data_IF_207923786281
#
_entry.id   IF_207923786281
#
_cell.length_a   1.000
_cell.length_b   1.000
_cell.length_c   1.000
_cell.angle_alpha   90.00
_cell.angle_beta   90.00
_cell.angle_gamma   90.00
#
_symmetry.space_group_name_H-M   'P 1'
#
loop_
_entity.id
_entity.type
_entity.pdbx_description
1 polymer ?
#
# COMPACT_ATOMS: atom_id res chain seq x y z
N UNK A 1 -15.18 77.69 15.24
CA UNK A 1 -14.79 76.36 15.32
C UNK A 1 -14.60 75.89 13.28
N UNK A 2 -13.16 75.72 13.26
CA UNK A 2 -13.20 75.51 11.52
C UNK A 2 -12.33 73.80 11.85
N UNK A 3 -12.97 72.72 11.64
CA UNK A 3 -12.91 71.23 11.64
C UNK A 3 -12.29 71.17 9.90
N UNK A 4 -11.15 70.62 9.91
CA UNK A 4 -10.44 70.17 8.98
C UNK A 4 -10.47 68.82 8.79
N UNK A 5 -11.31 68.22 7.68
CA UNK A 5 -11.57 67.38 7.28
C UNK A 5 -10.02 66.63 6.42
N UNK A 6 -9.39 65.80 7.21
CA UNK A 6 -8.51 65.12 6.07
C UNK A 6 -9.32 63.73 5.47
N UNK A 7 -9.10 64.00 3.98
CA UNK A 7 -8.95 62.75 2.71
C UNK A 7 -7.73 61.75 3.10
N UNK A 8 -7.85 60.47 3.88
CA UNK A 8 -6.90 59.32 3.62
C UNK A 8 -6.97 58.74 2.34
N UNK A 9 -6.53 58.81 0.88
CA UNK A 9 -6.61 58.13 0.51
C UNK A 9 -5.42 56.64 0.60
N UNK A 10 -6.61 55.51 0.81
CA UNK A 10 -6.35 54.29 1.22
C UNK A 10 -5.93 53.95 0.14
N UNK A 11 -4.80 53.61 -0.82
CA UNK A 11 -4.16 52.90 -1.48
C UNK A 11 -4.32 51.54 -1.53
N UNK A 12 -5.76 50.81 -2.20
CA UNK A 12 -5.10 49.62 -2.42
C UNK A 12 -4.05 48.79 -3.15
N UNK A 13 -3.13 48.92 -2.40
CA UNK A 13 -2.36 47.61 -3.43
C UNK A 13 -2.55 45.85 -3.44
N UNK A 14 -3.35 45.74 -4.95
CA UNK A 14 -3.47 44.33 -5.30
C UNK A 14 -2.24 44.09 -5.97
N UNK A 15 -1.68 43.16 -4.55
CA UNK A 15 -0.18 42.43 -4.60
C UNK A 15 -0.73 40.83 -5.37
N UNK A 16 -1.34 41.25 -6.88
CA UNK A 16 -1.40 39.94 -7.34
C UNK A 16 0.32 38.89 -7.28
N UNK A 17 -0.03 38.23 -6.12
CA UNK A 17 0.92 37.26 -5.92
C UNK A 17 1.27 36.01 -6.72
N UNK A 18 2.06 35.89 -7.18
CA UNK A 18 2.50 35.18 -8.27
C UNK A 18 2.27 33.88 -7.96
N UNK A 19 1.22 33.21 -8.65
CA UNK A 19 0.68 31.69 -8.50
C UNK A 19 1.75 30.94 -9.25
N UNK A 20 2.96 30.62 -8.31
CA UNK A 20 4.17 29.54 -8.74
C UNK A 20 3.34 28.24 -8.81
N UNK A 21 3.26 27.19 -9.98
CA UNK A 21 2.54 26.20 -10.33
C UNK A 21 3.61 25.24 -9.75
N UNK A 22 3.72 25.07 -8.55
CA UNK A 22 4.64 24.02 -8.24
C UNK A 22 4.27 22.99 -8.33
N UNK A 23 4.95 22.35 -9.43
CA UNK A 23 4.89 20.71 -9.67
C UNK A 23 3.93 19.73 -8.45
N UNK A 24 3.21 19.49 -8.59
CA UNK A 24 2.77 18.34 -6.84
C UNK A 24 4.07 17.47 -7.12
N UNK A 25 4.30 17.56 -5.82
CA UNK A 25 5.56 17.90 -5.10
C UNK A 25 6.15 16.50 -4.97
N UNK A 26 7.14 15.93 -5.33
CA UNK A 26 8.25 14.60 -5.06
C UNK A 26 7.84 14.19 -3.48
N UNK A 27 8.56 15.73 -2.73
CA UNK A 27 8.26 15.59 -0.88
C UNK A 27 6.77 15.25 -0.67
N UNK A 28 5.50 15.65 -1.25
CA UNK A 28 4.36 15.31 -0.70
C UNK A 28 4.08 14.28 -0.50
N UNK A 29 4.68 13.26 -1.90
CA UNK A 29 4.21 11.76 -1.44
C UNK A 29 5.25 11.18 -0.20
N UNK A 30 6.27 11.74 -0.11
CA UNK A 30 7.69 11.21 1.29
C UNK A 30 6.89 11.37 2.22
N UNK A 31 5.98 12.54 2.35
CA UNK A 31 5.43 12.65 3.83
C UNK A 31 4.26 11.89 4.14
N UNK A 32 3.49 11.00 3.09
CA UNK A 32 2.44 10.25 2.69
C UNK A 32 3.28 9.02 3.77
N UNK A 33 4.27 8.55 3.46
CA UNK A 33 4.75 7.49 3.89
C UNK A 33 5.94 7.59 5.40
N UNK A 34 5.97 8.49 5.88
CA UNK A 34 6.60 9.14 7.11
C UNK A 34 5.69 9.09 8.07
N UNK A 35 4.57 10.59 7.75
CA UNK A 35 3.57 10.74 8.15
C UNK A 35 2.18 10.64 8.12
N UNK A 36 1.80 9.98 7.20
CA UNK A 36 0.27 9.81 6.68
C UNK A 36 -0.41 8.09 6.92
N UNK A 37 -1.42 7.82 6.27
CA UNK A 37 -2.05 6.92 6.41
C UNK A 37 -1.07 5.81 6.08
N UNK A 38 0.23 6.03 5.14
CA UNK A 38 0.89 4.74 4.99
C UNK A 38 1.62 4.42 5.56
N UNK A 39 1.91 5.58 6.89
CA UNK A 39 3.28 5.44 8.15
C UNK A 39 2.15 4.33 9.39
N UNK A 40 1.40 4.20 9.24
CA UNK A 40 0.64 3.37 10.55
C UNK A 40 0.63 1.42 9.66
N UNK A 41 0.81 0.96 8.69
CA UNK A 41 1.35 -0.25 8.62
C UNK A 41 2.56 -0.30 8.60
N UNK A 42 3.15 -2.27 8.06
CA UNK A 42 4.28 -2.61 8.36
C UNK A 42 5.33 -1.58 8.25
N UNK A 43 5.56 -0.95 7.47
CA UNK A 43 6.69 -0.28 6.61
C UNK A 43 7.38 1.16 8.13
N UNK A 44 6.00 1.89 8.28
CA UNK A 44 5.91 2.43 9.44
C UNK A 44 6.14 2.51 10.42
N UNK A 45 5.85 1.05 11.03
CA UNK A 45 6.06 0.45 12.61
C UNK A 45 7.56 0.12 12.53
N UNK A 46 8.33 -0.44 11.58
CA UNK A 46 9.82 -0.39 11.35
C UNK A 46 10.29 0.89 11.53
N UNK A 47 10.10 1.80 10.89
CA UNK A 47 10.45 3.23 10.80
C UNK A 47 10.52 3.83 12.29
N UNK A 48 9.12 4.35 12.60
CA UNK A 48 8.72 4.79 13.89
C UNK A 48 8.62 4.28 15.40
N UNK A 49 8.65 2.48 15.53
CA UNK A 49 9.18 1.50 16.54
C UNK A 49 10.31 0.92 16.36
N UNK A 50 10.87 0.52 15.55
CA UNK A 50 12.13 -0.03 15.05
C UNK A 50 13.10 0.55 15.25
N UNK A 51 12.92 1.88 14.27
CA UNK A 51 13.87 3.14 14.29
C UNK A 51 15.16 2.83 12.86
N UNK A 52 14.34 2.22 12.22
CA UNK A 52 15.09 1.59 10.40
C UNK A 52 15.25 2.57 9.81
N UNK A 53 15.74 2.95 8.67
CA UNK A 53 15.65 3.66 8.01
C UNK A 53 14.52 3.08 6.94
N UNK A 54 14.32 3.83 5.17
CA UNK A 54 13.84 3.75 4.58
C UNK A 54 14.92 2.17 3.71
N UNK A 55 16.30 2.45 3.76
CA UNK A 55 17.12 2.11 3.36
C UNK A 55 17.40 0.89 3.47
N UNK A 56 16.93 0.64 4.52
CA UNK A 56 17.11 -0.47 5.50
C UNK A 56 15.98 -2.02 4.66
N UNK A 57 14.96 -1.77 4.12
CA UNK A 57 14.19 -2.17 2.97
C UNK A 57 14.44 -2.00 1.53
N UNK A 58 14.24 -0.50 1.12
CA UNK A 58 14.71 -0.01 -0.35
C UNK A 58 16.07 0.05 -0.70
N UNK A 59 17.07 -0.76 -1.30
CA UNK A 59 18.25 -0.55 -1.39
C UNK A 59 18.36 0.97 -2.85
N UNK A 60 17.30 1.14 -3.35
CA UNK A 60 16.78 2.16 -4.38
C UNK A 60 15.40 2.85 -3.85
N UNK A 61 15.00 3.89 -4.12
CA UNK A 61 13.73 4.74 -4.44
C UNK A 61 12.77 3.83 -5.14
N UNK A 62 13.25 2.92 -6.16
CA UNK A 62 12.59 1.98 -7.01
C UNK A 62 12.20 0.91 -6.61
N UNK A 63 11.39 -0.04 -6.50
CA UNK A 63 10.73 -1.61 -6.48
C UNK A 63 10.80 -2.08 -7.98
N UNK A 64 11.38 -3.22 -7.87
CA UNK A 64 10.40 -4.19 -9.18
C UNK A 64 9.57 -4.91 -8.87
N UNK A 65 8.77 -5.08 -9.85
CA UNK A 65 7.64 -5.85 -9.76
C UNK A 65 7.84 -6.91 -8.78
N UNK A 66 8.99 -8.09 -8.93
CA UNK A 66 9.45 -9.01 -8.03
C UNK A 66 9.41 -8.68 -6.46
N UNK A 67 9.72 -7.37 -6.25
CA UNK A 67 10.00 -7.06 -5.13
C UNK A 67 11.19 -7.84 -4.06
N UNK A 68 12.49 -8.64 -5.04
CA UNK A 68 13.04 -9.55 -4.70
C UNK A 68 13.92 -8.71 -3.54
N UNK A 69 14.61 -7.72 -4.16
CA UNK A 69 15.23 -7.08 -2.86
C UNK A 69 14.38 -6.37 -2.00
N UNK A 70 13.09 -6.46 -1.71
CA UNK A 70 12.71 -5.75 -0.47
C UNK A 70 12.54 -7.48 0.50
N UNK A 71 12.31 -8.67 -0.27
CA UNK A 71 12.27 -9.81 0.24
C UNK A 71 13.49 -10.14 0.92
N UNK A 72 14.81 -10.11 0.08
CA UNK A 72 16.43 -9.80 1.02
C UNK A 72 16.42 -9.51 2.41
N UNK A 73 15.95 -8.10 2.30
CA UNK A 73 15.74 -7.51 3.30
C UNK A 73 15.10 -7.75 4.25
N UNK A 74 13.65 -8.15 4.23
CA UNK A 74 13.14 -9.07 5.04
C UNK A 74 14.11 -10.42 5.62
N UNK A 75 14.51 -11.09 4.78
CA UNK A 75 14.94 -12.45 5.46
C UNK A 75 15.99 -11.83 5.95
N UNK A 76 16.57 -11.02 5.74
CA UNK A 76 18.41 -10.03 6.40
C UNK A 76 18.32 -10.46 8.40
N UNK A 77 16.60 -10.38 8.72
CA UNK A 77 16.27 -10.22 9.99
C UNK A 77 15.66 -11.03 10.34
N UNK A 78 15.09 -12.01 9.77
CA UNK A 78 14.13 -12.52 10.09
C UNK A 78 14.06 -13.90 9.67
N UNK A 79 14.88 -14.43 8.37
CA UNK A 79 15.07 -15.51 8.35
C UNK A 79 14.09 -15.83 6.91
N UNK A 80 14.37 -17.24 6.28
CA UNK A 80 14.00 -17.27 4.96
C UNK A 80 12.22 -17.78 5.44
N UNK A 81 11.21 -17.82 4.66
CA UNK A 81 9.97 -18.52 4.60
C UNK A 81 9.82 -19.80 5.12
N UNK A 82 10.99 -20.61 4.56
CA UNK A 82 10.99 -22.01 5.33
C UNK A 82 11.36 -22.21 6.43
N UNK A 83 11.95 -21.45 7.29
CA UNK A 83 13.06 -21.48 8.70
C UNK A 83 11.75 -21.16 9.25
N UNK A 84 10.62 -20.22 8.99
CA UNK A 84 9.87 -19.59 9.81
C UNK A 84 8.95 -20.61 9.74
N UNK A 85 8.82 -21.24 8.86
CA UNK A 85 7.45 -22.48 8.38
C UNK A 85 8.25 -23.92 9.43
N UNK A 86 9.73 -23.73 9.86
CA UNK A 86 10.07 -24.56 10.95
C UNK A 86 9.63 -24.33 12.30
N UNK A 87 10.47 -22.91 12.40
CA UNK A 87 9.87 -22.75 13.64
C UNK A 87 8.43 -22.36 14.16
N UNK A 88 7.27 -22.16 13.21
CA UNK A 88 5.98 -22.13 13.53
C UNK A 88 5.58 -24.06 13.93
N UNK A 89 6.00 -25.10 13.17
CA UNK A 89 5.79 -26.29 13.69
C UNK A 89 6.36 -27.16 14.57
N UNK A 90 7.60 -26.20 15.08
CA UNK A 90 8.46 -26.48 15.99
C UNK A 90 7.74 -25.75 17.77
N UNK A 91 6.85 -24.81 17.41
CA UNK A 91 5.86 -24.11 18.49
C UNK A 91 4.47 -24.75 18.46
N UNK A 92 4.83 -26.08 17.65
CA UNK A 92 3.23 -27.32 17.58
C UNK A 92 2.03 -25.94 17.27
N UNK A 93 2.15 -25.22 16.40
CA UNK A 93 0.82 -24.60 15.30
C UNK A 93 0.48 -26.05 14.74
N UNK A 94 -0.94 -25.56 14.76
CA UNK A 94 -1.72 -26.67 13.90
C UNK A 94 -1.65 -26.27 12.05
N UNK A 95 -1.58 -25.31 12.05
CA UNK A 95 -1.58 -24.79 10.42
C UNK A 95 -0.42 -23.16 11.14
N UNK A 96 0.48 -23.62 9.93
CA UNK A 96 1.83 -22.05 9.31
C UNK A 96 1.71 -21.36 8.37
N UNK A 97 0.97 -20.40 8.29
CA UNK A 97 1.04 -19.21 7.32
C UNK A 97 2.31 -19.04 6.70
N UNK A 98 3.59 -19.84 6.67
CA UNK A 98 4.76 -20.03 6.27
C UNK A 98 5.44 -21.48 6.03
N UNK A 99 4.40 -22.30 5.61
CA UNK A 99 4.33 -23.76 5.19
C UNK A 99 3.38 -24.13 4.71
N UNK A 100 2.95 -23.59 3.83
CA UNK A 100 1.87 -23.73 2.69
C UNK A 100 2.05 -24.83 1.44
N UNK A 101 0.85 -25.33 0.67
CA UNK A 101 1.29 -26.13 -0.26
C UNK A 101 1.29 -25.23 -1.62
N UNK A 102 1.39 -23.58 -1.44
CA UNK A 102 2.02 -23.01 -2.30
C UNK A 102 3.48 -22.47 -1.97
N UNK A 103 4.57 -22.88 -3.05
CA UNK A 103 5.50 -22.49 -2.93
C UNK A 103 5.97 -20.85 -2.69
N UNK A 104 5.43 -20.14 -2.55
CA UNK A 104 5.59 -18.76 -2.45
C UNK A 104 7.12 -18.57 -1.47
N UNK A 105 8.06 -18.00 -2.00
CA UNK A 105 8.87 -17.01 -1.15
C UNK A 105 9.10 -15.86 -0.51
N UNK A 106 8.07 -14.99 -1.58
CA UNK A 106 7.80 -13.47 -0.92
C UNK A 106 7.52 -13.14 0.11
N UNK A 107 7.71 -12.49 0.73
CA UNK A 107 7.65 -11.88 2.44
C UNK A 107 6.10 -10.92 1.89
N UNK A 108 6.69 -10.33 0.66
CA UNK A 108 5.74 -8.91 0.49
C UNK A 108 4.18 -9.55 -0.26
N UNK A 109 4.33 -10.94 -0.94
CA UNK A 109 2.79 -11.08 -1.10
C UNK A 109 2.06 -11.36 -0.06
N UNK A 110 2.43 -11.51 1.49
CA UNK A 110 1.43 -11.22 2.57
C UNK A 110 1.44 -10.00 3.38
N UNK A 111 2.79 -9.58 3.23
CA UNK A 111 3.60 -8.70 4.44
C UNK A 111 3.45 -7.29 3.72
N UNK A 112 2.76 -6.20 3.40
CA UNK A 112 2.55 -5.18 3.00
C UNK A 112 3.03 -3.89 3.78
N UNK A 113 4.20 -3.52 3.10
CA UNK A 113 4.96 -2.38 3.69
C UNK A 113 3.95 -1.05 4.42
N UNK A 114 3.69 -0.57 3.31
CA UNK A 114 2.85 0.74 2.89
C UNK A 114 1.39 0.74 2.81
N UNK A 115 0.51 -0.83 3.10
CA UNK A 115 -1.11 -0.56 3.07
C UNK A 115 -1.31 -1.48 3.67
N UNK A 116 -2.53 -2.06 4.45
CA UNK A 116 -3.17 -3.23 5.43
C UNK A 116 -2.58 -4.63 4.48
N UNK A 117 -2.01 -5.41 5.54
CA UNK A 117 -0.96 -6.76 5.09
C UNK A 117 -2.87 -7.93 4.79
N UNK A 118 -2.01 -8.69 4.14
CA UNK A 118 -3.82 -9.52 4.10
C UNK A 118 -3.01 -11.12 4.04
N UNK A 119 -3.62 -12.16 4.73
CA UNK A 119 -2.94 -13.76 4.59
C UNK A 119 -3.46 -13.94 3.41
N UNK A 120 -2.74 -14.23 2.00
CA UNK A 120 -2.90 -14.36 0.65
C UNK A 120 -3.53 -16.23 0.82
N UNK A 121 -3.29 -17.02 1.51
CA UNK A 121 -3.91 -18.37 1.53
C UNK A 121 -5.82 -18.21 1.72
N UNK A 122 -5.57 -16.72 2.81
CA UNK A 122 -7.62 -16.96 3.01
C UNK A 122 -8.46 -16.09 1.70
N UNK A 123 -7.77 -15.98 0.54
CA UNK A 123 -8.61 -16.32 -0.58
C UNK A 123 -9.28 -17.34 -0.98
N UNK A 124 -8.55 -18.42 -0.83
CA UNK A 124 -9.24 -19.97 -0.71
C UNK A 124 -9.79 -20.53 0.35
N UNK A 125 -8.93 -20.25 1.62
CA UNK A 125 -9.53 -20.62 3.12
C UNK A 125 -9.78 -19.62 3.87
N UNK A 126 -10.13 -20.17 4.98
CA UNK A 126 -10.96 -19.35 5.91
C UNK A 126 -10.57 -20.12 7.01
N UNK A 127 -8.72 -19.00 7.31
CA UNK A 127 -8.17 -19.19 8.63
C UNK A 127 -8.16 -18.20 9.40
N UNK A 128 -7.98 -18.36 10.99
CA UNK A 128 -7.85 -17.04 11.61
C UNK A 128 -6.70 -17.16 12.05
N UNK A 129 -5.88 -16.04 10.71
CA UNK A 129 -4.80 -15.87 10.67
C UNK A 129 -4.34 -14.26 11.52
N UNK A 130 -4.00 -13.83 12.76
CA UNK A 130 -4.27 -12.84 13.08
C UNK A 130 -2.57 -12.30 12.53
N UNK A 131 -2.60 -11.31 11.99
CA UNK A 131 -1.44 -10.44 11.54
C UNK A 131 -1.32 -8.94 11.54
N UNK A 132 -0.49 -8.89 12.33
CA UNK A 132 0.25 -7.46 12.46
C UNK A 132 0.19 -6.19 11.48
N UNK A 133 -0.67 -5.37 11.50
CA UNK A 133 -1.31 -4.20 9.97
C UNK A 133 -2.18 -5.62 9.06
N UNK A 134 -2.81 -6.27 9.43
CA UNK A 134 -3.35 -7.26 8.74
C UNK A 134 -4.89 -6.24 8.60
N UNK A 135 -5.41 -6.40 7.49
CA UNK A 135 -7.13 -6.63 7.12
C UNK A 135 -7.49 -7.97 7.09
N UNK A 136 -8.58 -8.03 7.99
CA UNK A 136 -9.45 -9.31 7.41
C UNK A 136 -10.03 -9.50 6.45
N UNK A 137 -9.86 -10.95 6.36
CA UNK A 137 -10.79 -11.03 4.49
C UNK A 137 -12.48 -10.36 4.44
N UNK A 138 -12.48 -9.31 3.67
CA UNK A 138 -13.97 -8.90 3.72
C UNK A 138 -14.86 -9.90 3.19
N UNK A 139 -15.90 -10.08 3.80
CA UNK A 139 -16.55 -11.13 3.56
C UNK A 139 -17.29 -11.05 2.08
N UNK A 140 -17.31 -11.86 1.29
CA UNK A 140 -17.93 -12.08 -0.32
C UNK A 140 -19.17 -11.66 0.35
N UNK A 141 -19.85 -10.36 -0.24
CA UNK A 141 -20.79 -10.31 -0.80
C UNK A 141 -21.31 -10.64 -2.42
N UNK A 142 -22.50 -11.04 -2.07
CA UNK A 142 -23.08 -11.52 -3.35
C UNK A 142 -23.36 -10.22 -3.98
N UNK A 143 -22.44 -9.85 -5.01
CA UNK A 143 -23.18 -8.88 -6.49
C UNK A 143 -24.02 -9.26 -6.83
N UNK A 144 -25.33 -7.93 -6.92
CA UNK A 144 -26.26 -8.75 -7.50
C UNK A 144 -26.35 -8.61 -9.01
N UNK A 145 -25.94 -9.42 -9.42
CA UNK A 145 -25.41 -9.74 -11.26
C UNK A 145 -26.94 -9.24 -11.80
N UNK A 146 -27.99 -9.03 -10.98
CA UNK A 146 -28.72 -8.39 -11.91
C UNK A 146 -29.04 -7.05 -12.85
N UNK A 147 -27.48 -6.20 -12.46
CA UNK A 147 -27.33 -5.24 -12.81
C UNK A 147 -26.50 -4.74 -13.76
N UNK A 148 -25.94 -6.28 -14.55
CA UNK A 148 -25.75 -6.17 -15.49
C UNK A 148 -26.38 -7.27 -16.60
N UNK A 149 -27.75 -7.39 -16.27
CA UNK A 149 -28.90 -8.27 -17.33
C UNK A 149 -28.26 -7.40 -18.50
N UNK A 150 -28.83 -5.91 -18.65
CA UNK A 150 -28.15 -5.65 -20.00
C UNK A 150 -27.00 -5.44 -20.20
N UNK A 151 -25.90 -5.95 -19.72
CA UNK A 151 -24.49 -5.80 -20.42
C UNK A 151 -24.11 -6.65 -21.72
N UNK A 152 -24.44 -6.25 -22.71
CA UNK A 152 -23.78 -6.91 -23.78
C UNK A 152 -22.41 -6.69 -23.84
N UNK A 153 -22.14 -8.07 -23.88
CA UNK A 153 -20.43 -8.03 -24.36
C UNK A 153 -20.07 -7.38 -25.62
N UNK A 154 -18.87 -6.36 -24.93
CA UNK A 154 -18.55 -5.40 -26.20
C UNK A 154 -17.82 -6.18 -27.45
N UNK A 155 -17.58 -7.19 -26.96
CA UNK A 155 -16.64 -8.61 -27.67
C UNK A 155 -17.70 -9.56 -27.77
N UNK A 156 -17.96 -10.28 -29.03
CA UNK A 156 -18.27 -12.24 -28.53
C UNK A 156 -16.96 -12.69 -29.64
N UNK A 157 -16.70 -13.87 -29.18
CA UNK A 157 -15.71 -15.18 -29.58
C UNK A 157 -15.57 -14.79 -31.77
N UNK A 158 -17.30 -14.75 -32.02
CA UNK A 158 -17.13 -14.20 -33.44
C UNK A 158 -16.26 -13.68 -34.45
N UNK A 159 -16.12 -12.37 -33.56
CA UNK A 159 -15.62 -11.09 -34.02
C UNK A 159 -14.42 -10.63 -34.27
N UNK A 160 -13.50 -12.00 -33.72
CA UNK A 160 -12.14 -11.93 -34.42
C UNK A 160 -12.03 -12.90 -35.98
N UNK A 161 -12.51 -12.20 -36.98
CA UNK A 161 -11.92 -12.73 -37.85
C UNK A 161 -10.86 -12.89 -38.25
N UNK A 162 -10.33 -14.36 -38.73
CA UNK A 162 -8.69 -13.67 -38.69
C UNK A 162 -7.96 -13.84 -40.22
N UNK A 163 -7.41 -12.50 -39.40
CA UNK A 163 -6.19 -12.06 -40.34
C UNK A 163 -5.24 -12.47 -40.61
N UNK A 164 -4.86 -13.91 -40.73
CA UNK A 164 -3.62 -14.61 -41.30
C UNK A 164 -3.77 -15.17 -42.65
#
# INVERSE_FOLDING_TARGET
MKNKIKLVALSILLAFGSVQAQSMDENANKQEYVQGQKSTYLAGYHQNKMGVNCSTCHPTDKVTDSEREIDVSCQSCHGSYRSLGEKDTQRGKPISAHKGHLSISSCTTCHQGHQESFAYCNNCHIFDMPMKFGRQKIPYLPEDLGQYDNAAPAFTEGSVQSKY
#
